data_IF_773707389009
#
_entry.id   IF_773707389009
#
_cell.length_a   1.000
_cell.length_b   1.000
_cell.length_c   1.000
_cell.angle_alpha   90.00
_cell.angle_beta   90.00
_cell.angle_gamma   90.00
#
_symmetry.space_group_name_H-M   'P 1'
#
loop_
_entity.id
_entity.type
_entity.pdbx_description
1 polymer ?
#
# COMPACT_ATOMS: atom_id res chain seq x y z
N UNK A 1 -0.87 4.15 30.12
CA UNK A 1 -1.08 5.55 29.09
C UNK A 1 -2.08 5.07 28.07
N UNK A 2 -2.87 6.08 28.39
CA UNK A 2 -4.06 6.60 27.52
C UNK A 2 -3.53 7.06 26.39
N UNK A 3 -4.64 6.76 25.14
CA UNK A 3 -4.77 7.43 23.76
C UNK A 3 -4.56 8.77 23.95
N UNK A 4 -5.47 9.82 25.22
CA UNK A 4 -4.94 10.95 24.98
C UNK A 4 -4.10 11.89 25.73
N UNK A 5 -3.37 10.65 26.85
CA UNK A 5 -2.07 10.95 26.98
C UNK A 5 -1.00 11.11 25.78
N UNK A 6 -0.86 10.00 24.56
CA UNK A 6 -0.05 10.25 23.42
C UNK A 6 -0.36 11.61 22.61
N UNK A 7 -1.83 11.96 22.56
CA UNK A 7 -1.69 12.59 21.43
C UNK A 7 -1.72 14.22 22.34
N UNK A 8 -1.71 14.52 23.73
CA UNK A 8 -1.49 15.71 24.18
C UNK A 8 0.25 15.54 24.27
N UNK A 9 1.12 14.44 24.63
CA UNK A 9 2.39 14.41 24.11
C UNK A 9 2.64 15.01 22.68
N UNK A 10 2.31 14.50 21.78
CA UNK A 10 2.56 14.89 20.42
C UNK A 10 2.36 16.64 20.22
N UNK A 11 1.20 16.94 20.85
CA UNK A 11 0.72 18.42 20.96
C UNK A 11 2.21 19.13 21.48
N UNK A 12 2.72 19.01 22.49
CA UNK A 12 3.30 19.17 23.26
C UNK A 12 4.64 19.57 22.97
N UNK A 13 5.39 18.69 21.71
CA UNK A 13 6.79 18.72 21.17
C UNK A 13 6.22 19.74 20.13
N UNK A 14 6.70 21.50 21.15
CA UNK A 14 7.26 21.92 19.94
C UNK A 14 7.74 22.07 18.51
N UNK A 15 6.96 22.41 18.22
CA UNK A 15 7.79 22.81 16.23
C UNK A 15 8.17 23.56 16.29
N UNK A 16 9.19 23.54 16.84
CA UNK A 16 10.80 24.04 16.68
C UNK A 16 10.61 24.81 14.93
N UNK A 17 11.01 26.50 15.49
CA UNK A 17 10.28 27.00 13.93
C UNK A 17 10.69 26.04 12.56
N UNK A 18 10.12 26.34 11.29
CA UNK A 18 10.16 25.86 10.31
C UNK A 18 11.33 26.37 9.86
N UNK A 19 12.43 25.14 9.61
CA UNK A 19 13.99 25.65 9.25
C UNK A 19 14.00 26.32 7.98
N UNK A 20 15.12 27.45 8.77
CA UNK A 20 15.29 27.94 7.46
C UNK A 20 16.96 28.34 6.92
N UNK A 21 17.02 27.82 5.72
CA UNK A 21 18.09 27.72 5.31
C UNK A 21 19.83 29.43 5.36
N UNK A 22 20.47 28.82 6.23
CA UNK A 22 20.89 30.16 6.47
C UNK A 22 22.08 30.74 5.06
N UNK A 23 22.18 29.74 4.24
CA UNK A 23 22.89 30.02 3.17
C UNK A 23 24.41 29.49 2.96
N UNK A 24 24.79 28.96 4.00
CA UNK A 24 26.25 28.82 4.06
C UNK A 24 26.58 26.87 3.77
N UNK A 25 25.41 26.07 4.04
CA UNK A 25 25.49 24.92 3.67
C UNK A 25 25.01 24.53 2.55
N UNK A 26 25.55 24.04 1.08
CA UNK A 26 25.13 23.74 -0.41
C UNK A 26 24.17 22.54 -0.37
N UNK A 27 24.88 21.49 0.93
CA UNK A 27 23.95 20.13 0.85
C UNK A 27 22.83 20.71 1.60
N UNK A 28 22.22 21.05 2.71
CA UNK A 28 21.42 21.21 3.19
C UNK A 28 20.19 22.17 2.98
N UNK A 29 20.54 22.92 1.45
CA UNK A 29 20.11 23.34 1.15
C UNK A 29 18.09 23.23 0.49
N UNK A 30 17.16 23.79 0.95
CA UNK A 30 16.21 22.89 0.23
C UNK A 30 16.21 23.29 -1.25
N UNK A 31 15.70 22.22 -1.84
CA UNK A 31 15.13 21.62 -3.56
C UNK A 31 14.60 23.08 -3.75
N UNK A 32 14.66 23.47 -5.07
CA UNK A 32 14.52 24.63 -5.71
C UNK A 32 12.86 24.01 -6.73
N UNK A 33 11.39 24.50 -6.32
CA UNK A 33 10.17 24.05 -7.01
C UNK A 33 10.92 22.87 -8.37
N UNK A 34 11.59 23.29 -8.90
CA UNK A 34 12.19 22.54 -10.26
C UNK A 34 13.33 21.03 -10.10
N UNK A 35 13.67 20.94 -9.01
CA UNK A 35 14.30 20.07 -8.80
C UNK A 35 13.54 18.84 -7.79
N UNK A 36 12.95 19.96 -7.05
CA UNK A 36 11.52 19.07 -6.50
C UNK A 36 10.70 18.51 -7.53
N UNK A 37 10.23 19.61 -8.90
CA UNK A 37 9.28 18.60 -9.75
C UNK A 37 10.14 17.56 -10.27
N UNK A 38 11.27 17.29 -10.67
CA UNK A 38 12.25 16.54 -11.30
C UNK A 38 12.61 15.51 -10.56
N UNK A 39 12.65 15.22 -9.37
CA UNK A 39 12.59 14.28 -8.38
C UNK A 39 11.67 13.45 -8.06
N UNK A 40 10.04 14.14 -8.10
CA UNK A 40 8.83 13.40 -8.19
C UNK A 40 8.79 12.77 -9.35
N UNK A 41 9.03 13.49 -10.71
CA UNK A 41 8.31 12.73 -11.58
C UNK A 41 9.62 11.20 -11.95
N UNK A 42 10.93 11.27 -11.80
CA UNK A 42 11.78 10.55 -10.98
C UNK A 42 11.29 9.54 -10.66
N UNK A 43 10.70 9.55 -9.33
CA UNK A 43 9.86 8.59 -8.55
C UNK A 43 8.64 7.80 -8.81
N UNK A 44 8.04 9.21 -9.41
CA UNK A 44 7.03 8.27 -10.12
C UNK A 44 6.54 7.16 -10.96
N UNK A 45 8.18 7.36 -12.00
CA UNK A 45 8.43 6.11 -12.74
C UNK A 45 9.22 4.76 -11.61
N UNK A 46 9.84 4.92 -10.74
CA UNK A 46 9.83 3.92 -9.19
C UNK A 46 8.67 3.31 -9.20
N UNK A 47 7.60 3.03 -9.04
CA UNK A 47 6.30 2.39 -8.81
C UNK A 47 6.18 0.89 -9.31
N UNK A 48 5.74 0.21 -8.28
CA UNK A 48 5.05 -1.62 -9.14
C UNK A 48 4.07 -0.89 -10.22
N UNK A 49 4.36 -1.36 -11.22
CA UNK A 49 2.96 -1.00 -12.20
C UNK A 49 1.74 -1.03 -11.61
N UNK A 50 0.81 0.02 -11.92
CA UNK A 50 -0.64 0.01 -11.33
C UNK A 50 -1.28 -1.72 -12.19
N UNK A 51 -1.40 -2.15 -11.13
CA UNK A 51 -2.16 -3.23 -11.30
C UNK A 51 -2.52 -3.81 -12.25
N UNK A 52 -2.44 -5.17 -13.30
CA UNK A 52 -2.46 -5.04 -14.66
C UNK A 52 -3.89 -5.46 -15.03
N UNK A 53 -4.60 -4.35 -14.37
CA UNK A 53 -5.82 -4.48 -14.98
C UNK A 53 -7.00 -5.67 -14.98
N UNK A 54 -6.42 -6.88 -14.22
CA UNK A 54 -6.80 -8.25 -14.73
C UNK A 54 -7.91 -8.85 -13.04
N UNK A 55 -7.52 -8.54 -12.00
CA UNK A 55 -7.73 -8.80 -10.70
C UNK A 55 -8.35 -7.31 -10.46
N UNK A 56 -9.81 -7.56 -10.02
CA UNK A 56 -10.24 -6.74 -9.11
C UNK A 56 -10.57 -6.95 -7.43
N UNK A 57 -10.26 -6.23 -6.61
CA UNK A 57 -10.13 -6.83 -5.17
C UNK A 57 -11.85 -6.80 -4.60
N UNK A 58 -12.54 -7.32 -4.11
CA UNK A 58 -13.75 -7.92 -3.67
C UNK A 58 -13.58 -8.40 -2.40
N UNK A 59 -14.96 -7.99 -1.56
CA UNK A 59 -14.72 -8.53 -0.15
C UNK A 59 -15.83 -9.42 -0.24
N UNK A 60 -15.90 -10.77 -0.54
CA UNK A 60 -16.57 -12.00 -0.48
C UNK A 60 -16.07 -12.64 1.49
N UNK A 61 -17.61 -13.46 1.22
CA UNK A 61 -17.81 -14.03 2.68
C UNK A 61 -17.51 -15.94 2.16
N UNK A 62 -16.51 -15.82 2.58
CA UNK A 62 -16.39 -17.70 2.48
C UNK A 62 -16.33 -18.41 3.99
N UNK A 63 -16.62 -19.53 3.69
CA UNK A 63 -16.56 -20.68 5.19
C UNK A 63 -15.39 -20.75 5.29
N UNK A 64 -15.17 -21.20 7.05
CA UNK A 64 -14.02 -20.80 7.98
C UNK A 64 -12.92 -22.35 7.55
N UNK A 65 -13.72 -23.34 7.16
CA UNK A 65 -13.26 -24.67 7.22
C UNK A 65 -12.45 -24.17 5.38
N UNK A 66 -12.93 -24.08 4.26
CA UNK A 66 -12.90 -23.15 3.14
C UNK A 66 -11.35 -22.50 3.16
N UNK A 67 -11.46 -21.21 3.98
CA UNK A 67 -10.03 -20.64 4.40
C UNK A 67 -9.07 -21.34 4.68
N UNK A 68 -9.14 -22.23 6.09
CA UNK A 68 -8.41 -22.89 6.91
C UNK A 68 -7.48 -23.71 5.73
N UNK A 69 -8.54 -24.83 4.93
CA UNK A 69 -7.71 -25.51 4.14
C UNK A 69 -6.57 -24.87 3.09
N UNK A 70 -7.38 -23.56 2.40
CA UNK A 70 -6.30 -22.97 1.67
C UNK A 70 -5.30 -22.37 2.67
N UNK A 71 -5.19 -21.78 3.30
CA UNK A 71 -4.02 -20.81 4.60
C UNK A 71 -3.52 -22.25 4.93
N UNK A 72 -3.36 -23.38 5.13
CA UNK A 72 -2.76 -24.44 5.47
C UNK A 72 -1.58 -24.92 4.63
N UNK A 73 -1.98 -24.48 3.49
CA UNK A 73 -1.06 -24.54 1.69
C UNK A 73 -0.05 -24.05 1.64
N UNK A 74 -0.41 -22.50 2.87
CA UNK A 74 1.12 -21.66 3.34
C UNK A 74 0.72 -20.42 2.02
N UNK A 75 2.15 -20.26 2.07
CA UNK A 75 1.80 -19.11 1.32
C UNK A 75 1.81 -19.37 -0.47
N UNK A 76 0.52 -18.11 -0.79
CA UNK A 76 0.12 -18.03 -1.98
C UNK A 76 -1.07 -18.78 -1.97
N UNK A 77 -2.07 -19.03 -0.98
CA UNK A 77 -3.19 -19.67 -1.10
C UNK A 77 -4.51 -18.72 -1.45
N UNK A 78 -4.16 -17.49 -1.53
CA UNK A 78 -5.28 -16.66 -2.06
C UNK A 78 -5.11 -16.77 -3.64
N UNK A 79 -3.73 -16.96 -4.63
CA UNK A 79 -3.73 -17.54 -5.68
C UNK A 79 -4.32 -19.05 -6.68
N UNK A 80 -4.08 -19.77 -4.91
CA UNK A 80 -4.61 -21.20 -5.09
C UNK A 80 -6.48 -20.80 -5.32
N UNK A 81 -6.79 -20.24 -4.38
CA UNK A 81 -8.55 -20.65 -4.35
C UNK A 81 -8.80 -19.80 -5.73
N UNK A 82 -8.49 -18.70 -5.93
CA UNK A 82 -8.90 -17.89 -7.67
C UNK A 82 -8.60 -19.10 -8.66
N UNK A 83 -7.65 -19.53 -8.55
CA UNK A 83 -7.58 -21.06 -9.72
C UNK A 83 -8.31 -21.89 -9.31
N UNK A 84 -8.99 -22.42 -7.97
CA UNK A 84 -9.69 -23.71 -8.46
C UNK A 84 -11.76 -23.10 -8.41
N UNK A 85 -11.39 -21.63 -7.97
CA UNK A 85 -13.00 -20.88 -8.41
C UNK A 85 -12.68 -20.68 -10.05
N UNK A 86 -11.61 -20.62 -11.19
CA UNK A 86 -11.52 -20.78 -12.22
C UNK A 86 -11.95 -21.83 -12.89
N UNK A 87 -10.72 -23.11 -12.41
CA UNK A 87 -11.66 -24.18 -13.13
C UNK A 87 -12.70 -24.44 -12.36
N UNK A 88 -13.56 -24.23 -11.27
CA UNK A 88 -14.92 -24.86 -11.10
C UNK A 88 -15.87 -23.87 -12.58
N UNK A 89 -15.73 -22.67 -13.08
CA UNK A 89 -16.00 -21.98 -14.25
C UNK A 89 -16.19 -22.78 -15.14
N UNK A 90 -14.88 -23.34 -15.81
CA UNK A 90 -14.40 -23.93 -16.51
C UNK A 90 -15.31 -25.35 -16.80
N UNK A 91 -15.52 -25.73 -15.60
CA UNK A 91 -16.03 -27.33 -15.36
C UNK A 91 -17.86 -26.83 -15.74
N UNK A 92 -18.20 -25.68 -15.16
CA UNK A 92 -19.97 -25.66 -15.14
C UNK A 92 -19.96 -24.01 -15.48
N UNK A 93 -19.78 -24.02 -17.03
CA UNK A 93 -20.12 -22.91 -17.72
C UNK A 93 -21.56 -21.93 -17.64
N UNK A 94 -21.49 -20.95 -16.54
CA UNK A 94 -22.10 -20.23 -16.20
C UNK A 94 -23.39 -20.05 -17.60
N UNK A 95 -24.64 -20.73 -17.54
CA UNK A 95 -25.53 -20.55 -18.45
C UNK A 95 -26.35 -18.95 -18.59
N UNK A 96 -26.37 -18.70 -19.98
CA UNK A 96 -26.50 -16.91 -20.00
C UNK A 96 -28.22 -16.49 -20.35
#
# INVERSE_FOLDING_TARGET
MSRKDVITALKAKEREAPYVWDGQDEVERPATPEELAHGVEQARKRGRPAGSGVKEQVAIRLDKDILEAFRAQGQGWQTRINQALRCYLAEHPVQS
#
